data_IF_849325592202
#
_entry.id   IF_849325592202
#
_cell.length_a   1.000
_cell.length_b   1.000
_cell.length_c   1.000
_cell.angle_alpha   90.00
_cell.angle_beta   90.00
_cell.angle_gamma   90.00
#
_symmetry.space_group_name_H-M   'P 1'
#
loop_
_entity.id
_entity.type
_entity.pdbx_description
1 polymer ?
#
# COMPACT_ATOMS: atom_id res chain seq x y z
N UNK A 1 52.83 1.26 51.17
CA UNK A 1 51.33 1.22 50.16
C UNK A 1 51.40 2.21 49.25
N UNK A 2 51.96 2.63 48.54
CA UNK A 2 51.12 3.82 47.52
C UNK A 2 50.42 3.59 46.46
N UNK A 3 49.50 3.54 46.68
CA UNK A 3 48.52 3.70 45.71
C UNK A 3 48.42 4.17 44.25
N UNK A 4 49.02 4.06 43.04
CA UNK A 4 48.82 4.36 42.04
C UNK A 4 47.64 5.42 41.96
N UNK A 5 48.54 6.83 41.92
CA UNK A 5 47.59 8.09 41.05
C UNK A 5 48.04 7.68 40.08
N UNK A 6 47.23 7.06 38.87
CA UNK A 6 47.24 6.89 37.29
C UNK A 6 46.26 8.21 36.46
N UNK A 7 46.69 9.17 36.37
CA UNK A 7 46.35 10.47 35.98
C UNK A 7 45.22 10.10 35.27
N UNK A 8 44.24 10.67 35.19
CA UNK A 8 43.03 10.24 34.57
C UNK A 8 43.39 10.98 33.43
N UNK A 9 43.56 10.84 32.17
CA UNK A 9 43.37 11.41 30.70
C UNK A 9 42.15 12.75 30.63
N UNK A 10 42.76 13.92 31.15
CA UNK A 10 41.54 15.22 31.18
C UNK A 10 40.97 14.93 29.52
N UNK A 11 40.35 14.47 29.25
CA UNK A 11 39.86 14.69 28.22
C UNK A 11 38.91 16.09 27.73
N UNK A 12 39.96 16.60 27.34
CA UNK A 12 39.34 18.22 26.74
C UNK A 12 38.77 17.82 25.72
N UNK A 13 37.10 17.80 25.63
CA UNK A 13 35.95 17.79 24.83
C UNK A 13 36.14 19.40 24.38
N UNK A 14 36.97 19.32 22.96
CA UNK A 14 36.48 20.54 22.34
C UNK A 14 35.59 20.21 21.10
N UNK A 15 34.76 20.96 22.12
CA UNK A 15 33.12 21.83 21.50
C UNK A 15 33.63 22.52 20.16
N UNK A 16 33.82 21.63 19.42
CA UNK A 16 33.46 21.49 18.02
C UNK A 16 32.22 22.90 17.67
N UNK A 17 31.87 23.37 16.76
CA UNK A 17 31.03 24.32 16.88
C UNK A 17 29.83 23.00 15.56
N UNK A 18 28.71 23.08 16.04
CA UNK A 18 28.03 21.60 15.11
C UNK A 18 27.37 22.92 14.34
N UNK A 19 28.12 22.90 13.09
CA UNK A 19 26.66 23.73 11.94
C UNK A 19 25.51 22.34 11.68
N UNK A 20 24.65 22.50 12.53
CA UNK A 20 23.66 21.60 12.97
C UNK A 20 22.59 22.59 10.78
N UNK A 21 23.11 21.88 10.26
CA UNK A 21 22.62 22.62 9.07
C UNK A 21 20.68 22.08 9.05
N UNK A 22 19.99 22.87 9.14
CA UNK A 22 18.49 22.33 9.39
C UNK A 22 17.72 21.68 8.78
N UNK A 23 17.56 20.15 8.82
CA UNK A 23 17.06 19.12 8.19
C UNK A 23 15.81 19.72 7.21
N UNK A 24 15.01 20.41 7.25
CA UNK A 24 13.93 21.00 6.76
C UNK A 24 14.46 21.90 5.70
N UNK A 25 14.86 22.77 5.52
CA UNK A 25 15.53 23.63 4.53
C UNK A 25 16.34 23.03 3.84
N UNK A 26 17.28 21.49 3.93
CA UNK A 26 18.32 20.79 3.22
C UNK A 26 16.94 19.39 2.64
N UNK A 27 16.43 19.30 3.27
CA UNK A 27 15.30 18.44 2.87
C UNK A 27 14.46 18.89 1.63
N UNK A 28 13.80 19.75 1.54
CA UNK A 28 13.18 20.77 0.19
C UNK A 28 14.23 20.70 -0.85
N UNK A 29 15.32 21.07 -0.43
CA UNK A 29 16.59 21.49 -1.39
C UNK A 29 16.84 19.79 -2.06
N UNK A 30 16.84 18.97 -1.27
CA UNK A 30 17.22 17.52 -1.86
C UNK A 30 15.95 17.07 -3.06
N UNK A 31 14.44 17.10 -2.57
CA UNK A 31 13.86 16.80 -2.69
C UNK A 31 13.68 17.76 -4.27
N UNK A 32 13.86 18.93 -4.58
CA UNK A 32 13.92 19.86 -5.65
C UNK A 32 15.00 19.27 -6.58
N UNK A 33 16.25 18.88 -5.80
CA UNK A 33 17.54 18.06 -6.79
C UNK A 33 17.24 16.98 -7.42
N UNK A 34 16.11 16.25 -6.67
CA UNK A 34 16.35 14.63 -7.22
C UNK A 34 14.79 14.99 -8.15
N UNK A 35 14.04 15.77 -8.28
CA UNK A 35 13.11 15.90 -9.45
C UNK A 35 13.46 16.52 -10.64
N UNK A 36 14.87 17.62 -9.73
CA UNK A 36 15.24 18.00 -11.01
C UNK A 36 16.51 16.81 -11.77
N UNK A 37 17.61 16.06 -11.31
CA UNK A 37 17.82 15.26 -11.88
C UNK A 37 17.10 13.99 -12.62
N UNK A 38 15.77 13.71 -11.74
CA UNK A 38 14.87 12.48 -12.79
C UNK A 38 14.69 12.75 -14.22
N UNK A 39 14.42 14.49 -14.34
CA UNK A 39 13.37 14.80 -15.94
C UNK A 39 14.65 14.72 -16.60
N UNK A 40 14.12 14.09 -17.99
CA UNK A 40 14.80 14.12 -19.31
C UNK A 40 15.37 15.40 -19.61
N UNK A 41 14.62 16.72 -19.61
CA UNK A 41 15.16 17.62 -19.81
C UNK A 41 16.89 17.91 -19.35
N UNK A 42 16.70 17.47 -18.31
CA UNK A 42 18.55 17.89 -17.58
C UNK A 42 18.80 17.53 -18.06
N UNK A 43 19.05 15.87 -19.16
CA UNK A 43 19.82 15.14 -19.73
C UNK A 43 20.51 16.43 -21.25
N UNK A 44 19.17 16.55 -21.47
CA UNK A 44 18.98 17.51 -22.99
C UNK A 44 20.11 19.12 -22.43
N UNK A 45 19.95 19.73 -21.59
CA UNK A 45 20.26 20.68 -21.06
C UNK A 45 21.62 20.42 -20.62
N UNK A 46 22.81 19.43 -20.02
CA UNK A 46 23.66 18.90 -19.85
C UNK A 46 24.60 18.89 -21.20
N UNK A 47 23.99 18.49 -22.01
CA UNK A 47 24.03 17.35 -23.39
C UNK A 47 24.54 19.05 -24.02
N UNK A 48 23.69 20.06 -23.75
CA UNK A 48 23.33 21.15 -24.74
C UNK A 48 24.62 21.77 -24.26
N UNK A 49 25.04 22.35 -22.50
CA UNK A 49 25.60 23.03 -22.37
C UNK A 49 27.55 22.07 -22.74
N UNK A 50 27.46 20.95 -22.57
CA UNK A 50 28.85 20.32 -23.58
C UNK A 50 28.93 20.53 -24.61
N UNK A 51 27.76 20.41 -25.71
CA UNK A 51 27.99 20.68 -27.09
C UNK A 51 28.45 21.99 -27.65
N UNK A 52 28.19 23.17 -26.74
CA UNK A 52 27.99 24.21 -26.41
C UNK A 52 29.97 24.97 -26.01
N UNK A 53 30.31 24.25 -25.27
CA UNK A 53 31.20 24.10 -24.63
C UNK A 53 32.51 23.68 -25.20
N UNK A 54 32.37 22.37 -26.15
CA UNK A 54 33.36 21.92 -27.09
C UNK A 54 32.77 22.61 -28.40
N UNK A 55 31.97 23.26 -29.09
CA UNK A 55 31.91 24.00 -30.12
C UNK A 55 32.74 25.20 -29.62
N UNK A 56 32.52 25.99 -29.32
CA UNK A 56 33.20 27.24 -28.50
C UNK A 56 34.43 27.08 -28.29
N UNK A 57 35.42 25.92 -27.71
CA UNK A 57 36.41 25.81 -27.58
C UNK A 57 37.48 25.00 -28.49
N UNK A 58 36.57 24.54 -30.09
CA UNK A 58 36.70 24.10 -31.56
C UNK A 58 36.55 24.88 -32.18
N UNK A 59 35.91 25.73 -32.50
CA UNK A 59 35.91 27.26 -33.86
C UNK A 59 36.52 28.40 -33.36
N UNK A 60 37.04 28.83 -32.24
CA UNK A 60 37.45 29.84 -31.68
C UNK A 60 39.03 29.68 -32.01
N UNK A 61 39.79 30.79 -32.35
CA UNK A 61 41.28 30.72 -32.42
C UNK A 61 41.99 30.45 -31.41
N UNK A 62 42.98 29.63 -31.19
CA UNK A 62 43.93 29.54 -30.10
C UNK A 62 43.54 30.55 -29.06
N UNK A 63 44.08 31.76 -29.20
CA UNK A 63 44.29 32.99 -28.57
C UNK A 63 43.14 33.01 -27.26
N UNK A 64 41.82 32.25 -28.01
CA UNK A 64 40.95 32.91 -27.68
C UNK A 64 40.08 31.29 -26.41
N UNK A 65 40.64 30.75 -26.82
CA UNK A 65 40.23 29.18 -26.21
C UNK A 65 40.76 29.07 -24.78
N UNK A 66 39.66 29.14 -24.26
CA UNK A 66 39.48 28.68 -22.61
C UNK A 66 40.05 27.59 -22.25
N UNK A 67 39.50 26.42 -23.10
CA UNK A 67 39.46 25.40 -22.77
C UNK A 67 40.17 24.34 -23.61
N UNK A 68 41.65 24.42 -24.36
CA UNK A 68 42.12 24.43 -25.58
C UNK A 68 42.10 23.00 -25.75
N UNK A 69 41.21 22.56 -27.23
CA UNK A 69 41.85 20.90 -27.76
C UNK A 69 42.87 19.75 -27.46
N UNK A 70 43.78 21.00 -27.47
CA UNK A 70 45.45 20.44 -27.31
C UNK A 70 44.98 19.65 -26.16
N UNK A 71 45.04 20.18 -25.17
CA UNK A 71 45.09 19.44 -23.84
C UNK A 71 43.71 18.91 -23.52
N UNK A 72 43.17 18.00 -24.83
CA UNK A 72 41.89 17.29 -24.39
C UNK A 72 40.81 18.21 -23.48
N UNK A 73 40.15 19.04 -23.40
CA UNK A 73 39.14 19.84 -22.74
C UNK A 73 39.58 19.37 -20.87
N UNK A 74 40.83 19.56 -20.70
CA UNK A 74 40.87 19.34 -19.19
C UNK A 74 40.14 19.96 -18.42
N UNK A 75 39.36 21.01 -18.52
CA UNK A 75 38.59 21.93 -17.38
C UNK A 75 37.28 20.89 -17.43
N UNK A 76 36.80 21.13 -18.91
CA UNK A 76 35.57 20.00 -18.75
C UNK A 76 35.71 19.32 -18.15
N UNK A 77 36.89 18.45 -17.90
CA UNK A 77 36.97 17.25 -17.45
C UNK A 77 37.16 17.04 -16.05
N UNK A 78 37.57 18.23 -15.60
CA UNK A 78 37.82 18.36 -14.07
C UNK A 78 36.13 18.98 -13.28
N UNK A 79 35.48 19.88 -14.06
CA UNK A 79 34.33 20.00 -14.10
C UNK A 79 33.83 19.04 -13.73
N UNK A 80 33.55 18.35 -14.71
CA UNK A 80 32.95 16.72 -14.81
C UNK A 80 32.73 15.99 -13.53
N UNK A 81 34.67 16.30 -13.32
CA UNK A 81 34.35 14.96 -12.02
C UNK A 81 34.38 15.52 -10.85
N UNK A 82 34.55 16.82 -10.61
CA UNK A 82 34.15 17.76 -9.91
C UNK A 82 32.46 17.62 -9.14
N UNK A 83 31.71 17.75 -10.01
CA UNK A 83 30.29 17.55 -10.67
C UNK A 83 29.98 16.00 -9.72
N UNK A 84 30.09 15.02 -10.18
CA UNK A 84 30.19 13.68 -9.66
C UNK A 84 30.57 13.73 -8.36
N UNK A 85 31.64 13.74 -7.80
CA UNK A 85 32.30 13.94 -6.50
C UNK A 85 31.63 14.77 -5.41
N UNK A 86 30.87 16.29 -5.76
CA UNK A 86 30.33 16.47 -5.15
C UNK A 86 27.92 15.91 -4.60
N UNK A 87 28.24 15.33 -6.13
CA UNK A 87 27.46 14.97 -5.99
C UNK A 87 26.83 13.89 -4.77
N UNK A 88 27.87 13.37 -4.99
CA UNK A 88 27.71 11.80 -3.70
C UNK A 88 27.51 12.07 -2.29
N UNK A 89 28.00 13.14 -1.80
CA UNK A 89 27.36 13.53 -0.20
C UNK A 89 25.97 13.99 -0.07
N UNK A 90 25.93 14.65 -1.38
CA UNK A 90 24.00 15.29 -1.46
C UNK A 90 23.18 14.14 -1.63
N UNK A 91 23.46 12.85 -2.42
CA UNK A 91 22.81 11.73 -2.71
C UNK A 91 22.58 11.18 -1.38
N UNK A 92 24.01 10.68 -0.67
CA UNK A 92 23.64 10.01 0.70
C UNK A 92 22.91 10.78 1.34
N UNK A 93 22.67 12.26 1.77
CA UNK A 93 22.01 13.19 2.82
C UNK A 93 20.39 12.91 2.52
N UNK A 94 20.02 12.63 1.16
CA UNK A 94 18.97 12.53 0.84
C UNK A 94 18.63 11.02 0.78
N UNK A 95 18.73 10.32 0.60
CA UNK A 95 18.76 8.88 0.84
C UNK A 95 18.72 7.54 1.99
N UNK A 96 19.18 8.97 3.11
CA UNK A 96 19.36 8.45 4.55
C UNK A 96 17.62 8.60 4.73
N UNK A 97 16.86 10.12 4.32
CA UNK A 97 15.80 10.33 4.57
C UNK A 97 15.01 9.29 3.68
N UNK A 98 14.58 9.31 2.65
CA UNK A 98 14.20 8.44 1.99
C UNK A 98 14.00 6.96 2.68
N UNK A 99 14.76 6.41 3.24
CA UNK A 99 14.95 5.01 4.57
C UNK A 99 14.20 5.38 5.29
N UNK A 100 14.49 6.19 5.98
CA UNK A 100 13.57 6.57 7.36
C UNK A 100 12.17 6.62 6.98
N UNK A 101 11.44 6.94 6.18
CA UNK A 101 9.76 7.02 5.94
C UNK A 101 9.84 5.91 5.24
N UNK A 102 10.82 5.17 4.16
CA UNK A 102 10.49 4.01 3.75
C UNK A 102 10.34 2.77 4.90
N UNK A 103 10.76 3.20 6.32
CA UNK A 103 11.04 2.25 7.21
C UNK A 103 9.84 2.48 8.11
N UNK A 104 8.92 3.50 8.28
CA UNK A 104 8.14 3.86 9.05
C UNK A 104 6.72 3.43 8.22
N UNK A 105 6.69 3.50 6.61
CA UNK A 105 5.68 2.96 5.80
C UNK A 105 5.71 1.31 5.86
N UNK A 106 6.66 0.69 5.81
CA UNK A 106 7.08 -0.78 5.96
C UNK A 106 6.34 -1.01 7.77
N UNK A 107 6.31 -0.69 8.54
CA UNK A 107 6.21 -0.89 9.85
C UNK A 107 4.21 -0.63 10.12
N UNK A 108 4.16 0.10 9.15
CA UNK A 108 2.19 1.06 9.04
C UNK A 108 1.82 -0.57 8.38
N UNK A 109 2.27 -0.58 7.46
CA UNK A 109 1.97 -1.91 6.38
C UNK A 109 1.81 -2.93 7.16
N UNK A 110 3.12 -3.30 7.59
CA UNK A 110 3.14 -4.81 8.72
C UNK A 110 1.78 -4.65 9.58
N UNK A 111 1.55 -3.58 10.44
CA UNK A 111 0.17 -3.35 11.17
C UNK A 111 -1.02 -3.35 10.56
N UNK A 112 -1.24 -3.32 9.24
CA UNK A 112 -3.01 -2.67 8.35
C UNK A 112 -2.55 -4.59 7.99
N UNK A 113 -1.53 -5.11 7.61
CA UNK A 113 -1.78 -6.75 7.21
C UNK A 113 -1.78 -7.56 8.35
N UNK A 114 -1.62 -7.12 9.94
CA UNK A 114 -2.05 -8.28 10.79
C UNK A 114 -3.51 -7.80 11.16
N UNK A 115 -4.20 -6.56 10.64
CA UNK A 115 -5.22 -5.69 10.84
C UNK A 115 -6.29 -6.84 9.79
N UNK A 116 -5.95 -6.64 8.54
CA UNK A 116 -6.34 -6.97 7.19
C UNK A 116 -6.79 -8.63 7.86
N UNK A 117 -5.79 -9.54 8.43
CA UNK A 117 -5.70 -10.37 8.76
C UNK A 117 -6.62 -11.60 9.62
N UNK A 118 -7.13 -10.56 10.53
CA UNK A 118 -8.05 -10.28 11.64
C UNK A 118 -8.98 -10.19 11.52
N UNK A 119 -9.52 -9.42 10.35
CA UNK A 119 -10.66 -8.81 10.24
C UNK A 119 -11.49 -9.69 9.61
N UNK A 120 -10.37 -10.28 8.83
CA UNK A 120 -10.69 -11.93 7.49
C UNK A 120 -11.15 -13.12 8.36
N UNK A 121 -10.02 -13.38 9.12
CA UNK A 121 -11.06 -14.47 10.48
C UNK A 121 -11.62 -13.70 11.22
N UNK A 122 -12.42 -12.64 11.54
CA UNK A 122 -13.42 -12.09 11.81
C UNK A 122 -14.74 -12.79 11.38
N UNK A 123 -14.34 -12.27 9.81
CA UNK A 123 -15.48 -12.10 8.72
C UNK A 123 -15.78 -13.68 8.56
N UNK A 124 -14.38 -14.02 8.24
CA UNK A 124 -15.02 -15.79 8.34
C UNK A 124 -15.73 -16.60 9.32
N UNK A 125 -15.39 -16.34 10.66
CA UNK A 125 -16.24 -16.97 11.80
C UNK A 125 -17.59 -16.11 11.48
N UNK A 126 -17.86 -14.78 11.42
CA UNK A 126 -19.02 -14.59 11.40
C UNK A 126 -20.23 -15.44 10.16
N UNK A 127 -19.76 -15.16 9.21
CA UNK A 127 -20.07 -16.26 8.06
C UNK A 127 -20.30 -17.50 8.30
N UNK A 128 -19.77 -17.96 8.82
CA UNK A 128 -19.81 -19.80 9.60
C UNK A 128 -21.09 -19.29 10.75
N UNK A 129 -20.45 -18.97 11.30
CA UNK A 129 -22.41 -18.59 12.16
C UNK A 129 -23.38 -18.15 11.55
N UNK A 130 -23.29 -17.54 10.90
CA UNK A 130 -24.52 -17.07 9.76
C UNK A 130 -24.91 -18.57 8.98
N UNK A 131 -23.99 -19.22 8.66
CA UNK A 131 -23.95 -20.60 7.40
C UNK A 131 -25.41 -21.26 8.03
N UNK A 132 -24.65 -21.81 9.88
CA UNK A 132 -25.09 -22.79 10.59
C UNK A 132 -26.47 -22.14 10.96
N UNK A 133 -26.55 -21.08 11.75
CA UNK A 133 -27.86 -20.24 11.83
C UNK A 133 -28.75 -20.33 10.42
N UNK A 134 -28.61 -19.81 9.34
CA UNK A 134 -29.50 -20.47 8.39
C UNK A 134 -29.76 -22.06 7.75
N UNK A 135 -28.91 -22.86 8.17
CA UNK A 135 -28.93 -24.38 7.87
C UNK A 135 -29.94 -24.61 8.88
N UNK A 136 -29.75 -24.50 10.26
CA UNK A 136 -30.88 -24.34 11.02
C UNK A 136 -32.39 -23.90 10.49
N UNK A 137 -32.41 -22.81 10.33
CA UNK A 137 -34.22 -21.82 9.36
C UNK A 137 -34.59 -22.81 7.82
N UNK A 138 -33.63 -22.91 7.41
CA UNK A 138 -33.63 -23.52 5.80
C UNK A 138 -33.28 -25.06 5.64
N UNK A 139 -33.57 -26.02 6.85
CA UNK A 139 -33.97 -27.29 6.49
C UNK A 139 -34.77 -28.01 5.53
N UNK A 140 -34.83 -28.26 4.55
CA UNK A 140 -35.62 -29.06 3.53
C UNK A 140 -36.93 -29.37 3.99
N UNK A 141 -36.67 -30.33 5.38
CA UNK A 141 -37.59 -30.89 6.27
C UNK A 141 -38.33 -29.79 7.26
N UNK A 142 -38.36 -29.13 7.79
CA UNK A 142 -38.87 -27.96 7.56
C UNK A 142 -39.55 -27.19 6.55
N UNK A 143 -39.29 -26.62 5.64
CA UNK A 143 -40.28 -26.43 4.53
C UNK A 143 -41.11 -27.31 4.30
N UNK A 144 -40.62 -28.63 3.93
CA UNK A 144 -41.19 -29.51 3.57
C UNK A 144 -42.21 -29.74 4.37
N UNK A 145 -42.23 -29.71 5.68
CA UNK A 145 -43.29 -30.16 6.95
C UNK A 145 -44.35 -28.72 6.69
N UNK A 146 -44.13 -27.80 6.64
CA UNK A 146 -44.80 -26.38 6.62
C UNK A 146 -45.73 -26.18 5.24
N UNK A 147 -44.89 -26.99 4.34
CA UNK A 147 -45.53 -27.10 2.98
C UNK A 147 -46.25 -27.87 2.71
N UNK A 148 -46.78 -29.03 3.96
CA UNK A 148 -47.28 -30.12 3.72
C UNK A 148 -48.85 -29.66 4.78
N UNK A 149 -48.27 -29.30 5.83
CA UNK A 149 -49.56 -28.68 6.60
C UNK A 149 -50.06 -27.64 6.33
N UNK A 150 -49.71 -26.53 5.47
CA UNK A 150 -50.13 -26.29 4.64
C UNK A 150 -51.37 -26.51 3.43
N UNK A 151 -50.66 -27.23 3.02
CA UNK A 151 -51.32 -28.12 1.75
C UNK A 151 -52.95 -28.66 2.28
N UNK A 152 -52.40 -29.54 3.59
CA UNK A 152 -53.28 -30.39 4.28
C UNK A 152 -54.61 -29.48 5.14
N UNK A 153 -54.63 -28.68 5.37
CA UNK A 153 -54.96 -27.17 6.03
C UNK A 153 -56.35 -27.08 4.75
N UNK A 154 -55.66 -26.81 3.60
CA UNK A 154 -56.35 -26.41 2.06
C UNK A 154 -57.52 -27.26 1.62
N UNK A 155 -56.95 -28.95 1.58
CA UNK A 155 -57.24 -29.94 1.54
C UNK A 155 -58.83 -30.40 2.51
N UNK A 156 -58.28 -29.83 3.67
CA UNK A 156 -59.39 -30.18 4.67
C UNK A 156 -60.55 -28.81 4.49
N UNK A 157 -59.72 -27.73 4.04
CA UNK A 157 -61.14 -26.65 3.94
C UNK A 157 -62.18 -26.92 2.74
N UNK A 158 -61.19 -27.62 1.72
CA UNK A 158 -62.09 -28.12 0.29
C UNK A 158 -62.81 -29.23 0.56
N UNK A 159 -63.11 -30.02 1.47
CA UNK A 159 -63.63 -31.18 1.70
C UNK A 159 -64.55 -30.66 2.73
N UNK A 160 -64.76 -30.15 3.84
CA UNK A 160 -65.84 -29.07 4.32
C UNK A 160 -66.69 -28.78 3.32
N UNK A 161 -66.19 -28.19 2.38
CA UNK A 161 -66.86 -27.45 1.44
C UNK A 161 -67.58 -28.55 0.25
N UNK A 162 -67.39 -29.65 -0.09
CA UNK A 162 -67.39 -30.97 -0.52
C UNK A 162 -68.77 -31.44 0.08
N UNK A 163 -69.04 -31.46 1.84
CA UNK A 163 -69.71 -31.89 2.34
C UNK A 163 -71.13 -31.58 2.21
N UNK A 164 -71.43 -30.27 2.25
CA UNK A 164 -72.62 -29.27 2.11
C UNK A 164 -73.20 -29.79 0.75
N UNK A 165 -72.94 -30.22 -0.26
CA UNK A 165 -73.32 -30.09 -1.69
C UNK A 165 -74.22 -32.24 -2.04
N UNK A 166 -74.12 -32.75 -1.42
CA UNK A 166 -74.75 -33.94 -1.36
C UNK A 166 -76.06 -34.24 -1.39
N UNK A 167 -77.01 -34.15 -2.48
CA UNK A 167 -78.62 -34.23 -2.16
C UNK A 167 -78.58 -35.43 -1.17
N UNK A 168 -80.20 -35.70 -0.47
CA UNK A 168 -80.36 -36.38 0.92
C UNK A 168 -81.33 -36.87 -0.14
N UNK A 169 -81.38 -37.82 -1.05
CA UNK A 169 -82.45 -39.33 -1.78
C UNK A 169 -82.05 -40.28 -1.73
N UNK A 170 -82.58 -41.23 -1.22
CA UNK A 170 -83.96 -41.66 -0.92
C UNK A 170 -84.61 -42.48 0.20
N UNK A 171 -85.51 -42.59 0.72
CA UNK A 171 -86.34 -43.60 1.52
C UNK A 171 -86.57 -44.50 0.65
N UNK A 172 -86.38 -45.68 0.70
CA UNK A 172 -88.26 -46.68 1.68
C UNK A 172 -87.76 -48.56 1.05
N UNK A 173 -88.47 -48.88 2.07
CA UNK A 173 -89.13 -50.24 2.11
C UNK A 173 -88.09 -51.49 2.45
N UNK A 174 -88.68 -52.34 3.44
CA UNK A 174 -89.39 -52.82 3.89
C UNK A 174 -88.85 -54.11 4.41
N UNK A 175 -89.23 -54.64 5.48
CA UNK A 175 -88.81 -56.06 6.31
C UNK A 175 -89.72 -57.24 5.80
N UNK A 176 -89.32 -58.49 5.71
CA UNK A 176 -89.99 -59.64 6.05
C UNK A 176 -88.87 -61.04 5.81
N UNK A 177 -87.88 -61.89 6.15
CA UNK A 177 -88.76 -62.80 7.66
C UNK A 177 -89.17 -64.02 6.48
N UNK A 178 -88.38 -65.13 7.17
CA UNK A 178 -88.60 -66.41 6.31
C UNK A 178 -87.69 -66.97 6.25
#
# INVERSE_FOLDING_TARGET
MAVDDFEIPRSSKRRLPSFTVSPETFGRGAEAFARFMGTPAFLVGMTVFCAVWLLWNTLLPESWQFDPRSLNFTLLTLILSLQASYAAPLILLAENRSTDRDRVEFEHDRQRAERNLADTEYLAREVAALRIAMREVATRDFIRSELKDLLKELEEEKQDGDVDSRPSEQRRGGPRGG
#
